data_IF_674967070020
#
_entry.id   IF_674967070020
#
_cell.length_a   1.000
_cell.length_b   1.000
_cell.length_c   1.000
_cell.angle_alpha   90.00
_cell.angle_beta   90.00
_cell.angle_gamma   90.00
#
_symmetry.space_group_name_H-M   'P 1'
#
loop_
_entity.id
_entity.type
_entity.pdbx_description
1 polymer ?
#
# COMPACT_ATOMS: atom_id res chain seq x y z
N UNK A 1 40.22 -3.18 29.79
CA UNK A 1 39.45 -4.28 30.65
C UNK A 1 38.56 -5.30 29.90
N UNK A 2 39.03 -5.80 29.86
CA UNK A 2 38.51 -7.45 29.32
C UNK A 2 37.19 -7.85 29.91
N UNK A 3 35.99 -8.22 29.50
CA UNK A 3 34.39 -8.08 30.08
C UNK A 3 34.74 -10.19 29.07
N UNK A 4 35.16 -10.79 30.38
CA UNK A 4 34.83 -12.27 30.78
C UNK A 4 33.87 -13.18 30.13
N UNK A 5 33.93 -13.94 28.80
CA UNK A 5 32.83 -14.24 28.42
C UNK A 5 31.77 -15.40 29.85
N UNK A 6 31.22 -15.17 30.20
CA UNK A 6 31.02 -15.77 30.97
C UNK A 6 30.15 -17.08 30.26
N UNK A 7 30.42 -17.97 30.48
CA UNK A 7 29.36 -19.84 29.95
C UNK A 7 28.59 -19.63 30.69
N UNK A 8 27.51 -19.46 29.61
CA UNK A 8 26.26 -20.42 29.71
C UNK A 8 25.87 -21.36 30.55
N UNK A 9 25.89 -21.32 31.91
CA UNK A 9 25.50 -22.99 32.65
C UNK A 9 24.35 -24.01 31.26
N UNK A 10 24.68 -24.90 30.81
CA UNK A 10 24.11 -25.90 30.15
C UNK A 10 23.21 -26.70 31.05
N UNK A 11 22.65 -26.61 31.50
CA UNK A 11 21.36 -27.23 32.29
C UNK A 11 20.07 -26.76 31.82
N UNK A 12 19.41 -27.84 32.28
CA UNK A 12 17.71 -28.04 32.10
C UNK A 12 17.26 -26.62 32.61
N UNK A 13 17.85 -26.44 33.68
CA UNK A 13 17.13 -25.37 35.06
C UNK A 13 17.62 -23.88 33.72
N UNK A 14 19.33 -23.88 33.63
CA UNK A 14 19.24 -22.79 32.86
C UNK A 14 18.51 -22.33 31.83
N UNK A 15 18.10 -23.26 31.09
CA UNK A 15 17.58 -23.37 29.60
C UNK A 15 15.56 -23.39 29.95
N UNK A 16 15.07 -23.40 31.01
CA UNK A 16 14.22 -22.80 31.31
C UNK A 16 13.82 -21.82 32.00
N UNK A 17 14.84 -20.99 32.63
CA UNK A 17 14.72 -20.09 32.83
C UNK A 17 15.06 -18.26 31.78
N UNK A 18 15.78 -19.27 30.65
CA UNK A 18 15.83 -18.95 29.54
C UNK A 18 14.64 -18.54 29.10
N UNK A 19 13.94 -19.57 28.66
CA UNK A 19 12.56 -19.65 27.95
C UNK A 19 11.68 -18.75 29.54
N UNK A 20 11.37 -18.53 30.25
CA UNK A 20 10.44 -17.95 31.10
C UNK A 20 10.95 -16.44 30.91
N UNK A 21 11.89 -16.14 30.84
CA UNK A 21 12.42 -14.54 30.14
C UNK A 21 12.25 -14.09 29.11
N UNK A 22 12.18 -15.15 28.00
CA UNK A 22 12.03 -14.71 26.70
C UNK A 22 10.57 -14.84 25.98
N UNK A 23 9.48 -16.02 26.48
CA UNK A 23 8.85 -16.13 26.02
C UNK A 23 7.52 -14.98 26.01
N UNK A 24 7.41 -14.47 27.11
CA UNK A 24 6.44 -13.05 27.28
C UNK A 24 7.19 -12.08 26.43
N UNK A 25 8.27 -11.87 25.76
CA UNK A 25 8.77 -10.60 25.20
C UNK A 25 8.35 -10.96 23.95
N UNK A 26 8.55 -12.00 22.90
CA UNK A 26 8.10 -12.77 22.35
C UNK A 26 6.57 -12.41 21.84
N UNK A 27 5.75 -13.16 22.79
CA UNK A 27 4.47 -12.94 23.18
C UNK A 27 3.89 -11.56 22.67
N UNK A 28 4.47 -10.47 23.96
CA UNK A 28 4.18 -8.85 23.81
C UNK A 28 4.23 -8.49 22.61
N UNK A 29 5.69 -8.74 21.78
CA UNK A 29 5.94 -8.48 20.35
C UNK A 29 4.90 -9.05 19.44
N UNK A 30 4.68 -9.62 19.27
CA UNK A 30 3.65 -10.57 18.34
C UNK A 30 2.48 -10.18 18.20
N UNK A 31 2.10 -8.99 19.49
CA UNK A 31 0.43 -8.75 19.75
C UNK A 31 0.65 -7.20 18.83
N UNK A 32 1.62 -6.89 18.92
CA UNK A 32 2.28 -5.31 18.31
C UNK A 32 2.12 -4.82 16.70
N UNK A 33 2.61 -6.12 16.24
CA UNK A 33 2.64 -7.05 15.03
C UNK A 33 1.41 -6.05 14.08
N UNK A 34 1.87 -5.41 13.13
CA UNK A 34 0.49 -4.50 12.49
C UNK A 34 0.35 -5.57 10.69
N UNK A 35 0.86 -6.42 10.07
CA UNK A 35 0.39 -7.59 8.76
C UNK A 35 0.24 -8.75 9.93
N UNK A 36 -0.38 -9.39 9.01
CA UNK A 36 -0.63 -11.16 9.77
C UNK A 36 -0.92 -10.77 11.14
N UNK A 37 -1.51 -9.86 11.66
CA UNK A 37 -2.05 -9.27 12.78
C UNK A 37 -2.96 -10.64 13.56
N UNK A 38 -4.13 -11.42 12.70
CA UNK A 38 -4.89 -12.38 13.87
C UNK A 38 -3.68 -13.66 13.69
N UNK A 39 -2.80 -13.80 12.65
CA UNK A 39 -1.63 -15.39 12.80
C UNK A 39 -0.86 -15.21 13.81
N UNK A 40 -0.06 -14.19 14.22
CA UNK A 40 0.74 -13.81 15.18
C UNK A 40 -0.34 -13.36 16.57
N UNK A 41 -1.93 -13.42 16.82
CA UNK A 41 -2.26 -13.44 18.05
C UNK A 41 -2.48 -14.54 18.10
N UNK A 42 -2.25 -15.36 17.53
CA UNK A 42 -2.92 -17.24 17.84
C UNK A 42 -1.60 -17.38 18.08
N UNK A 43 -0.27 -17.10 17.31
CA UNK A 43 1.09 -17.61 18.43
C UNK A 43 1.41 -16.82 19.57
N UNK A 44 0.75 -15.94 19.66
CA UNK A 44 1.04 -14.83 20.84
C UNK A 44 0.23 -15.48 21.98
N UNK A 45 -1.26 -16.32 22.00
CA UNK A 45 -1.90 -16.87 22.80
C UNK A 45 -1.05 -18.09 22.99
N UNK A 46 -0.82 -18.97 22.27
CA UNK A 46 -0.16 -20.24 22.75
C UNK A 46 1.31 -19.98 23.47
N UNK A 47 2.01 -18.64 23.19
CA UNK A 47 3.10 -18.33 23.76
C UNK A 47 2.90 -18.16 25.46
N UNK A 48 1.57 -17.52 25.55
CA UNK A 48 1.48 -16.37 27.22
C UNK A 48 0.45 -18.22 27.68
N UNK A 49 0.08 -19.13 27.25
CA UNK A 49 -0.37 -20.59 27.64
C UNK A 49 0.92 -21.25 28.14
N UNK A 50 1.85 -21.66 27.37
CA UNK A 50 3.03 -21.99 27.64
C UNK A 50 3.84 -21.35 28.42
N UNK A 51 4.11 -20.05 28.94
CA UNK A 51 4.64 -19.70 29.76
C UNK A 51 4.08 -19.70 30.92
N UNK A 52 2.71 -19.98 31.23
CA UNK A 52 2.05 -19.83 32.63
C UNK A 52 2.34 -21.40 32.79
N UNK A 53 2.48 -22.59 32.47
CA UNK A 53 2.45 -23.95 32.33
C UNK A 53 4.11 -23.82 33.06
N UNK A 54 5.11 -23.42 32.53
CA UNK A 54 6.13 -23.40 32.68
C UNK A 54 6.59 -22.59 33.45
N UNK A 55 5.81 -21.61 34.28
CA UNK A 55 5.90 -21.00 35.62
C UNK A 55 6.05 -22.08 37.03
N UNK A 56 4.79 -22.94 36.58
CA UNK A 56 4.54 -23.89 37.42
C UNK A 56 5.49 -25.26 37.57
N UNK A 57 6.02 -25.65 35.88
CA UNK A 57 7.23 -26.32 36.35
C UNK A 57 8.04 -26.03 37.00
N UNK A 58 8.49 -24.58 37.10
CA UNK A 58 9.68 -24.14 37.50
C UNK A 58 9.62 -24.23 38.90
N UNK A 59 8.60 -24.22 39.80
CA UNK A 59 8.45 -24.65 41.40
C UNK A 59 9.12 -26.13 41.56
N UNK A 60 9.33 -26.82 40.58
CA UNK A 60 9.42 -28.42 41.06
C UNK A 60 11.05 -28.57 40.60
N UNK A 61 11.42 -29.57 41.53
CA UNK A 61 13.16 -29.46 41.18
C UNK A 61 13.26 -30.35 39.54
N UNK A 62 14.12 -29.85 38.60
CA UNK A 62 14.59 -30.17 37.11
C UNK A 62 15.42 -31.25 37.43
N UNK A 63 15.20 -32.25 36.89
CA UNK A 63 16.59 -33.13 36.68
C UNK A 63 17.28 -33.12 35.24
N UNK A 64 18.62 -32.81 35.50
CA UNK A 64 19.10 -32.14 34.47
C UNK A 64 19.99 -33.14 33.28
N UNK A 65 18.80 -34.01 33.27
CA UNK A 65 19.18 -35.30 32.13
C UNK A 65 18.95 -34.95 30.79
N UNK A 66 19.83 -35.81 29.81
CA UNK A 66 20.12 -34.94 28.48
C UNK A 66 18.95 -34.91 27.76
N UNK A 67 18.31 -35.89 27.58
CA UNK A 67 16.96 -35.90 26.82
C UNK A 67 15.66 -34.31 26.94
N UNK A 68 15.48 -34.33 28.50
CA UNK A 68 14.83 -32.72 29.07
C UNK A 68 15.79 -31.67 28.71
N UNK A 69 17.50 -31.49 28.35
CA UNK A 69 18.63 -30.28 28.01
C UNK A 69 17.96 -30.42 27.32
N UNK A 70 18.26 -31.46 26.18
CA UNK A 70 18.22 -30.68 24.21
C UNK A 70 16.49 -30.74 24.22
N UNK A 71 15.82 -31.55 24.64
CA UNK A 71 14.42 -30.91 24.22
C UNK A 71 14.13 -28.97 24.74
N UNK A 72 14.65 -28.69 25.99
CA UNK A 72 14.57 -27.45 26.31
C UNK A 72 15.47 -26.62 25.40
N UNK A 73 16.51 -26.76 24.93
CA UNK A 73 17.63 -25.91 24.59
C UNK A 73 17.23 -26.21 22.80
N UNK A 74 16.62 -27.13 22.30
CA UNK A 74 15.75 -27.40 20.44
C UNK A 74 14.45 -26.34 20.84
N UNK A 75 13.76 -26.22 22.09
CA UNK A 75 12.49 -25.08 22.21
C UNK A 75 12.63 -23.55 22.62
N UNK A 76 14.06 -23.74 23.14
CA UNK A 76 15.11 -22.28 22.78
C UNK A 76 15.13 -21.60 21.68
N UNK A 77 15.50 -22.07 20.94
CA UNK A 77 16.10 -22.18 19.32
C UNK A 77 14.44 -21.77 18.62
N UNK A 78 13.50 -22.63 18.82
CA UNK A 78 12.50 -22.00 18.01
C UNK A 78 11.99 -20.65 18.86
N UNK A 79 12.17 -20.61 19.83
CA UNK A 79 11.49 -19.38 20.79
C UNK A 79 12.50 -18.14 19.83
N UNK A 80 13.59 -18.01 19.67
CA UNK A 80 14.29 -16.91 19.14
C UNK A 80 14.46 -17.06 17.22
N UNK A 81 13.79 -17.84 16.72
CA UNK A 81 13.71 -18.27 15.56
C UNK A 81 11.90 -17.08 15.27
N UNK A 82 11.03 -17.32 16.18
CA UNK A 82 9.77 -16.44 16.74
C UNK A 82 10.35 -15.13 17.05
N UNK A 83 11.36 -15.18 18.28
CA UNK A 83 11.75 -13.33 17.71
C UNK A 83 12.39 -12.73 16.95
N UNK A 84 12.98 -13.38 16.33
CA UNK A 84 13.28 -12.96 14.67
C UNK A 84 12.48 -12.59 13.89
N UNK A 85 11.14 -13.32 13.63
CA UNK A 85 10.26 -13.03 13.02
C UNK A 85 9.39 -11.45 13.58
N UNK A 86 8.91 -11.73 14.81
CA UNK A 86 8.10 -10.45 15.36
C UNK A 86 9.53 -9.47 14.91
N UNK A 87 10.90 -9.72 15.31
CA UNK A 87 11.59 -8.22 14.90
C UNK A 87 11.47 -8.07 13.22
N UNK A 88 11.69 -8.67 12.96
CA UNK A 88 11.34 -8.59 11.44
C UNK A 88 10.13 -7.64 10.86
N UNK A 89 9.10 -7.89 11.74
CA UNK A 89 7.72 -7.43 11.74
C UNK A 89 7.72 -6.04 11.93
N UNK A 90 8.41 -5.71 12.67
CA UNK A 90 8.43 -4.29 13.61
C UNK A 90 9.69 -3.58 13.06
N UNK A 91 10.55 -3.78 12.06
CA UNK A 91 11.86 -3.31 11.83
C UNK A 91 11.61 -2.98 10.43
N UNK A 92 10.66 -3.79 9.59
CA UNK A 92 11.20 -3.71 7.86
C UNK A 92 9.60 -2.47 7.55
N UNK A 93 9.62 -2.11 6.39
CA UNK A 93 8.74 -0.97 5.93
C UNK A 93 7.42 -2.41 5.70
N UNK A 94 5.97 -1.66 6.20
CA UNK A 94 4.47 -2.08 5.90
C UNK A 94 4.46 -2.84 4.54
N UNK A 95 5.04 -2.18 3.03
CA UNK A 95 4.66 -2.05 1.87
C UNK A 95 5.93 -3.64 2.24
N UNK A 96 7.27 -3.88 2.44
CA UNK A 96 7.90 -4.66 2.48
C UNK A 96 7.26 -6.30 2.88
N UNK A 97 6.62 -5.55 3.98
CA UNK A 97 5.90 -6.76 5.01
C UNK A 97 4.58 -7.30 4.43
N UNK A 98 3.79 -6.72 3.67
CA UNK A 98 2.78 -6.83 2.99
C UNK A 98 2.88 -7.26 1.76
N UNK A 99 4.10 -7.16 0.49
CA UNK A 99 4.00 -7.90 -0.55
C UNK A 99 4.57 -9.51 -0.27
N UNK A 100 5.71 -9.51 1.54
CA UNK A 100 5.39 -10.78 1.53
C UNK A 100 5.16 -11.11 2.55
N UNK A 101 3.69 -11.09 2.76
CA UNK A 101 2.60 -11.36 3.85
C UNK A 101 2.43 -12.76 3.93
N UNK A 102 2.09 -13.50 2.68
CA UNK A 102 2.25 -14.86 2.10
C UNK A 102 3.18 -15.64 2.76
N UNK A 103 4.68 -15.18 2.41
CA UNK A 103 6.08 -15.79 3.20
C UNK A 103 6.31 -15.54 4.49
N UNK A 104 5.47 -14.55 5.02
CA UNK A 104 5.62 -14.61 6.22
C UNK A 104 4.44 -15.49 7.60
N UNK A 105 3.77 -15.51 6.75
CA UNK A 105 2.19 -16.80 7.11
C UNK A 105 3.12 -17.73 7.27
N UNK A 106 3.42 -18.19 6.60
CA UNK A 106 4.03 -20.04 6.11
C UNK A 106 4.98 -19.93 7.23
N UNK A 107 6.18 -19.05 6.67
CA UNK A 107 7.36 -19.15 8.10
C UNK A 107 6.77 -19.30 9.50
N UNK A 108 6.08 -18.34 9.71
CA UNK A 108 5.57 -18.29 11.23
C UNK A 108 4.57 -19.89 11.52
N UNK A 109 3.94 -20.14 10.46
CA UNK A 109 3.18 -21.44 10.43
C UNK A 109 4.19 -22.67 10.84
N UNK A 110 5.47 -22.75 10.35
CA UNK A 110 6.39 -23.48 10.33
C UNK A 110 7.10 -23.14 11.95
N UNK A 111 7.74 -22.03 12.06
CA UNK A 111 7.79 -21.66 13.59
C UNK A 111 6.98 -22.16 14.83
N UNK A 112 5.37 -21.82 14.58
CA UNK A 112 5.13 -22.40 15.61
C UNK A 112 4.64 -23.99 15.35
N UNK A 113 4.67 -24.62 14.46
CA UNK A 113 4.38 -26.27 14.62
C UNK A 113 5.59 -26.55 14.82
N UNK A 114 7.01 -26.28 14.82
CA UNK A 114 8.49 -26.32 15.15
C UNK A 114 8.70 -26.20 16.98
N UNK A 115 7.70 -25.47 17.33
CA UNK A 115 7.60 -24.67 18.73
C UNK A 115 7.12 -26.27 19.61
N UNK A 116 5.57 -26.02 18.45
CA UNK A 116 4.50 -27.54 19.21
C UNK A 116 5.43 -29.09 18.90
N UNK A 117 6.28 -28.83 17.97
CA UNK A 117 6.97 -30.53 18.47
C UNK A 117 7.98 -30.63 19.44
N UNK A 118 8.99 -29.04 19.67
CA UNK A 118 9.58 -29.09 20.79
C UNK A 118 8.98 -29.61 22.14
N UNK A 119 7.26 -29.05 22.81
CA UNK A 119 6.61 -29.47 23.55
C UNK A 119 6.39 -31.38 23.76
N UNK A 120 6.18 -31.74 22.45
CA UNK A 120 6.45 -33.03 22.08
C UNK A 120 7.16 -34.12 22.64
N UNK A 121 8.56 -33.76 22.31
CA UNK A 121 10.13 -33.79 22.85
C UNK A 121 10.17 -33.79 24.20
N UNK A 122 9.49 -32.81 24.99
CA UNK A 122 9.44 -32.39 26.30
C UNK A 122 8.22 -33.49 27.14
N UNK A 123 7.65 -32.80 26.42
CA UNK A 123 6.41 -34.16 27.08
C UNK A 123 7.10 -35.93 27.26
N UNK A 124 7.90 -36.31 26.35
CA UNK A 124 8.45 -37.48 26.38
C UNK A 124 9.50 -37.52 27.22
N UNK A 125 9.69 -36.18 27.77
CA UNK A 125 11.55 -36.27 28.17
C UNK A 125 11.19 -36.72 30.06
N UNK A 126 12.08 -36.86 30.39
CA UNK A 126 12.19 -36.80 31.95
C UNK A 126 11.90 -36.38 32.88
N UNK A 127 11.15 -35.04 32.75
CA UNK A 127 11.01 -33.48 33.64
C UNK A 127 9.77 -34.11 34.32
N UNK A 128 9.61 -33.89 35.54
CA UNK A 128 8.49 -33.87 36.50
C UNK A 128 7.71 -32.88 35.91
N UNK A 129 6.60 -33.30 35.82
CA UNK A 129 5.12 -32.45 35.41
C UNK A 129 4.02 -33.17 36.38
N UNK A 130 3.34 -32.86 36.97
CA UNK A 130 1.85 -33.10 37.85
C UNK A 130 0.94 -33.46 35.99
N UNK A 131 0.14 -34.29 36.58
CA UNK A 131 -0.53 -34.84 35.34
C UNK A 131 -1.64 -33.28 34.40
N UNK A 132 -2.19 -32.36 35.36
CA UNK A 132 -2.46 -31.20 34.68
C UNK A 132 -1.62 -30.48 33.69
N UNK A 133 -0.38 -29.92 34.33
CA UNK A 133 0.50 -29.68 33.50
C UNK A 133 0.43 -30.17 31.98
N UNK A 134 1.04 -31.43 32.49
CA UNK A 134 1.18 -32.12 30.98
C UNK A 134 0.00 -32.48 30.14
N UNK A 135 -1.46 -32.29 30.76
CA UNK A 135 -2.48 -31.99 30.03
C UNK A 135 -2.93 -31.03 29.09
N UNK A 136 -2.18 -29.79 29.80
CA UNK A 136 -2.00 -28.16 28.90
C UNK A 136 -1.03 -28.23 28.45
N UNK A 137 0.01 -28.66 28.43
CA UNK A 137 1.38 -28.92 27.59
C UNK A 137 0.96 -30.11 26.17
N UNK A 138 0.39 -30.59 26.23
CA UNK A 138 -0.06 -31.83 25.26
C UNK A 138 -1.30 -30.93 24.88
N UNK A 139 -2.40 -30.01 25.39
CA UNK A 139 -3.61 -29.14 24.83
C UNK A 139 -2.17 -28.21 24.02
N UNK A 140 -1.65 -27.50 24.20
CA UNK A 140 -0.85 -26.37 23.72
C UNK A 140 -0.19 -27.31 22.13
N UNK A 141 0.23 -28.22 22.55
CA UNK A 141 1.34 -29.37 21.29
C UNK A 141 0.38 -29.12 20.71
N UNK A 142 -0.89 -29.78 20.97
CA UNK A 142 -1.59 -30.72 19.63
C UNK A 142 -2.02 -29.00 19.05
N UNK A 143 -2.45 -28.27 19.76
CA UNK A 143 -3.27 -26.60 19.11
C UNK A 143 -2.27 -26.29 17.94
N UNK A 144 -0.74 -26.01 18.43
CA UNK A 144 0.03 -25.66 17.80
C UNK A 144 0.62 -26.13 16.46
N UNK A 145 1.02 -27.72 16.48
CA UNK A 145 1.21 -28.37 15.57
C UNK A 145 0.14 -28.42 14.38
N UNK A 146 -1.15 -28.44 14.69
CA UNK A 146 -2.22 -28.63 13.87
C UNK A 146 -2.42 -26.96 13.08
N UNK A 147 -1.97 -26.32 13.71
CA UNK A 147 -2.44 -25.04 12.76
C UNK A 147 -1.96 -24.63 11.85
N UNK A 148 -3.06 -23.76 10.98
CA UNK A 148 -3.11 -23.14 9.36
C UNK A 148 -2.86 -21.87 9.62
N UNK A 149 -1.51 -21.43 8.79
CA UNK A 149 -1.73 -19.75 8.50
C UNK A 149 -1.99 -19.54 7.19
N UNK A 150 -2.60 -18.04 6.94
CA UNK A 150 -3.18 -17.86 5.57
C UNK A 150 -2.79 -16.46 5.69
N UNK A 151 -2.30 -15.90 4.57
CA UNK A 151 -2.24 -14.52 4.86
C UNK A 151 -3.49 -13.74 4.58
N UNK A 152 -3.92 -12.84 5.24
CA UNK A 152 -4.87 -11.98 5.56
C UNK A 152 -5.36 -11.27 3.97
N UNK A 153 -7.08 -11.70 4.36
CA UNK A 153 -7.67 -12.01 2.88
C UNK A 153 -7.52 -10.33 2.22
N UNK A 154 -7.41 -9.06 2.79
CA UNK A 154 -7.00 -8.29 2.44
C UNK A 154 -5.97 -7.67 1.76
N UNK A 155 -5.01 -8.08 2.26
CA UNK A 155 -3.54 -8.19 2.27
C UNK A 155 -3.25 -8.95 1.06
N UNK A 156 -3.54 -10.54 0.89
CA UNK A 156 -3.59 -11.80 -0.29
C UNK A 156 -4.37 -10.71 -1.47
N UNK A 157 -5.27 -10.09 -1.13
CA UNK A 157 -5.90 -9.42 -2.47
C UNK A 157 -5.17 -8.30 -2.68
N UNK A 158 -4.45 -7.60 -1.97
CA UNK A 158 -3.84 -6.33 -2.64
C UNK A 158 -2.81 -6.84 -3.56
N UNK A 159 -2.07 -7.65 -3.15
CA UNK A 159 -1.02 -8.47 -3.50
C UNK A 159 -1.38 -9.00 -4.98
N UNK A 160 -2.76 -9.50 -5.49
CA UNK A 160 -3.01 -10.39 -6.59
C UNK A 160 -3.33 -9.32 -7.00
N UNK A 161 -4.22 -7.96 -7.07
CA UNK A 161 -4.05 -6.74 -7.81
C UNK A 161 -3.17 -5.96 -8.13
N UNK A 162 -2.14 -6.24 -7.36
CA UNK A 162 -0.58 -5.60 -8.06
C UNK A 162 -0.20 -6.49 -8.94
N UNK A 163 0.32 -7.90 -8.92
CA UNK A 163 0.47 -8.42 -9.76
C UNK A 163 0.03 -8.68 -11.32
N UNK A 164 -1.21 -8.62 -10.77
CA UNK A 164 -2.24 -8.06 -12.20
C UNK A 164 -2.20 -7.06 -12.69
N UNK A 165 -1.63 -5.71 -12.50
CA UNK A 165 -1.64 -4.85 -12.98
C UNK A 165 0.06 -4.65 -13.62
N UNK A 166 0.93 -4.98 -12.75
CA UNK A 166 2.14 -5.37 -13.13
C UNK A 166 2.23 -6.71 -14.60
N UNK A 167 1.75 -7.47 -14.57
CA UNK A 167 1.74 -8.77 -15.74
C UNK A 167 0.85 -7.93 -16.52
N UNK A 168 -0.58 -6.98 -16.93
CA UNK A 168 -0.83 -6.48 -17.69
C UNK A 168 -1.07 -5.44 -18.35
N UNK A 169 0.30 -4.96 -17.44
CA UNK A 169 1.54 -3.61 -17.45
C UNK A 169 0.33 -2.97 -17.52
N UNK A 170 -0.57 -2.43 -16.55
CA UNK A 170 -1.32 -0.91 -16.21
C UNK A 170 -0.80 -0.03 -16.06
N UNK A 171 -1.07 0.77 -16.46
CA UNK A 171 0.08 2.15 -16.32
C UNK A 171 -1.27 3.50 -16.04
N UNK A 172 -2.16 3.04 -14.91
CA UNK A 172 -3.22 3.87 -14.56
C UNK A 172 -3.03 4.67 -13.43
N UNK A 173 -3.08 5.73 -13.40
CA UNK A 173 -2.59 6.54 -12.44
C UNK A 173 -3.75 6.71 -11.19
N UNK A 174 -4.67 6.00 -11.49
CA UNK A 174 -6.40 6.35 -10.62
C UNK A 174 -6.26 4.71 -9.86
N UNK A 175 -5.46 3.47 -10.70
CA UNK A 175 -5.34 2.35 -10.00
C UNK A 175 -4.57 2.73 -8.91
N UNK A 176 -3.39 2.89 -9.61
CA UNK A 176 -2.32 3.03 -8.66
C UNK A 176 -2.57 3.80 -7.29
N UNK A 177 -3.43 5.03 -7.61
CA UNK A 177 -4.02 6.15 -6.07
C UNK A 177 -4.58 4.95 -5.31
N UNK A 178 -5.74 4.26 -6.01
CA UNK A 178 -6.34 3.71 -5.35
C UNK A 178 -6.18 2.50 -4.98
N UNK A 179 -4.65 1.56 -5.29
CA UNK A 179 -3.83 0.53 -4.29
C UNK A 179 -2.97 1.75 -3.32
N UNK A 180 -2.71 3.00 -3.58
CA UNK A 180 -1.43 3.19 -2.03
C UNK A 180 -2.89 3.71 -1.53
N UNK A 181 -4.27 4.32 -1.22
CA UNK A 181 -4.93 4.16 -0.12
C UNK A 181 -5.40 2.72 0.27
N UNK A 182 -5.96 1.79 -0.41
CA UNK A 182 -5.95 0.28 0.02
C UNK A 182 -4.91 0.04 1.06
N UNK A 183 -3.78 -0.04 0.48
CA UNK A 183 -1.99 -0.53 1.48
C UNK A 183 -2.14 0.38 2.67
N UNK A 184 -2.36 2.07 2.27
CA UNK A 184 -2.40 2.81 3.63
C UNK A 184 -3.13 2.27 4.71
N UNK A 185 -4.56 1.85 3.94
CA UNK A 185 -5.50 1.18 5.18
C UNK A 185 -5.35 0.28 5.73
N UNK A 186 -5.02 -0.90 5.12
CA UNK A 186 -4.64 -2.25 5.02
C UNK A 186 -3.25 -2.07 6.22
N UNK A 187 -2.21 -1.43 6.12
CA UNK A 187 -0.92 -1.60 6.47
C UNK A 187 -1.17 0.25 7.59
N UNK A 188 -2.48 0.25 8.17
CA UNK A 188 -2.60 1.43 9.37
C UNK A 188 -1.09 2.61 8.99
N UNK A 189 -1.07 2.79 7.57
CA UNK A 189 -0.29 4.06 7.52
C UNK A 189 -1.19 5.24 7.52
N UNK A 190 -0.72 6.12 8.04
CA UNK A 190 -1.82 7.45 8.17
C UNK A 190 -1.60 8.06 6.30
N UNK A 191 -3.18 8.37 5.81
CA UNK A 191 -3.46 8.97 4.49
C UNK A 191 -2.42 9.68 4.33
N UNK A 192 -1.68 10.45 4.64
CA UNK A 192 -0.81 11.43 4.82
C UNK A 192 0.51 11.32 3.36
N UNK A 193 0.42 12.14 2.42
CA UNK A 193 1.93 11.82 1.58
C UNK A 193 3.06 11.69 2.10
N UNK A 194 3.16 12.18 3.38
CA UNK A 194 4.44 12.29 4.02
C UNK A 194 5.32 10.87 4.65
N UNK A 195 3.85 10.33 5.18
CA UNK A 195 3.93 8.88 5.44
C UNK A 195 4.08 7.74 4.77
N UNK A 196 3.16 8.01 3.15
CA UNK A 196 3.70 6.99 2.29
C UNK A 196 4.97 7.27 1.57
N UNK A 197 5.53 8.61 1.39
CA UNK A 197 6.91 9.01 1.08
C UNK A 197 7.89 7.79 1.89
N UNK A 198 7.81 8.36 2.43
CA UNK A 198 8.87 7.28 4.24
C UNK A 198 8.69 6.33 4.12
N UNK A 199 7.42 5.65 4.11
CA UNK A 199 7.36 3.92 3.74
C UNK A 199 8.06 3.59 2.65
N UNK A 200 8.14 4.52 1.62
CA UNK A 200 8.50 4.13 0.24
C UNK A 200 9.86 3.78 0.19
N UNK A 201 10.11 4.80 0.79
CA UNK A 201 12.05 5.03 1.10
C UNK A 201 12.64 3.91 2.26
N UNK A 202 11.75 3.45 3.26
CA UNK A 202 12.57 2.78 3.56
C UNK A 202 12.28 1.27 2.69
N UNK A 203 11.50 1.40 1.91
CA UNK A 203 11.21 -0.21 0.92
C UNK A 203 12.20 -0.43 0.01
N UNK A 204 12.78 0.65 -0.47
CA UNK A 204 13.64 1.18 -1.32
C UNK A 204 15.02 0.76 -0.64
N UNK A 205 15.67 1.07 0.53
CA UNK A 205 16.33 0.31 1.77
C UNK A 205 16.35 -1.06 1.33
N UNK A 206 15.36 -1.66 2.13
CA UNK A 206 15.02 -3.15 1.96
C UNK A 206 15.14 -4.31 0.53
N UNK A 207 15.04 -3.33 -0.74
CA UNK A 207 14.87 -3.95 -1.92
C UNK A 207 16.73 -3.84 -2.21
N UNK A 208 17.58 -3.04 -1.42
CA UNK A 208 18.54 -3.16 -1.66
C UNK A 208 19.29 -3.99 -0.85
N UNK A 209 18.72 -4.35 -0.01
CA UNK A 209 19.23 -5.46 1.26
C UNK A 209 18.90 -6.81 0.42
N UNK A 210 17.32 -7.04 -0.26
CA UNK A 210 17.53 -8.03 -0.87
C UNK A 210 18.62 -8.64 -2.40
N UNK A 211 19.03 -7.18 -2.72
CA UNK A 211 20.05 -7.84 -3.64
C UNK A 211 21.05 -8.36 -3.36
N UNK A 212 21.39 -7.20 -2.29
CA UNK A 212 22.85 -8.11 -1.72
C UNK A 212 23.40 -9.39 -1.33
N UNK A 213 21.82 -10.27 -0.72
CA UNK A 213 21.40 -11.40 -0.38
C UNK A 213 21.74 -12.43 -2.18
N UNK A 214 21.74 -11.78 -2.85
CA UNK A 214 21.29 -12.49 -4.52
C UNK A 214 20.40 -12.70 -5.35
N UNK A 215 19.19 -12.71 -4.34
CA UNK A 215 18.13 -12.87 -4.49
C UNK A 215 17.81 -11.69 -5.63
N UNK A 216 17.97 -12.39 -7.09
CA UNK A 216 17.63 -11.21 -8.24
C UNK A 216 16.34 -11.03 -8.70
N UNK A 217 15.62 -12.24 -8.61
CA UNK A 217 14.36 -12.58 -8.88
C UNK A 217 13.43 -12.08 -8.29
N UNK A 218 13.16 -11.63 -6.52
CA UNK A 218 12.76 -10.85 -5.46
C UNK A 218 13.17 -9.84 -5.83
N UNK A 219 14.59 -9.12 -5.99
CA UNK A 219 14.87 -7.72 -6.09
C UNK A 219 13.87 -7.21 -7.41
N UNK A 220 14.19 -8.32 -8.16
CA UNK A 220 13.52 -7.01 -10.06
C UNK A 220 12.72 -7.34 -9.73
N UNK A 221 11.27 -7.77 -8.59
CA UNK A 221 9.95 -7.95 -8.54
C UNK A 221 9.68 -6.74 -7.35
N UNK A 222 10.19 -6.65 -6.74
CA UNK A 222 10.25 -5.46 -5.50
C UNK A 222 10.44 -4.04 -6.25
N UNK A 223 11.69 -4.19 -7.43
CA UNK A 223 11.98 -3.04 -8.24
C UNK A 223 10.64 -2.14 -8.68
N UNK A 224 9.86 -3.56 -9.61
CA UNK A 224 9.02 -3.22 -10.19
C UNK A 224 7.47 -2.44 -10.26
N UNK A 225 7.64 -3.11 -8.24
CA UNK A 225 6.57 -2.99 -7.48
C UNK A 225 6.81 -1.19 -7.19
N UNK A 226 7.90 -0.77 -6.53
CA UNK A 226 8.60 0.32 -6.22
C UNK A 226 8.42 1.55 -6.96
N UNK A 227 8.91 1.15 -8.24
CA UNK A 227 8.38 2.06 -10.29
C UNK A 227 6.91 2.43 -10.16
N UNK A 228 5.90 1.20 -9.78
CA UNK A 228 4.22 0.95 -10.28
C UNK A 228 4.12 2.03 -9.08
N UNK A 229 4.35 1.79 -7.81
CA UNK A 229 3.79 2.82 -6.93
C UNK A 229 3.95 3.84 -6.82
N UNK A 230 5.44 4.25 -7.19
CA UNK A 230 5.87 5.70 -7.01
C UNK A 230 5.36 6.74 -7.73
N UNK A 231 4.68 6.34 -8.66
CA UNK A 231 3.89 7.05 -10.12
C UNK A 231 3.01 7.60 -9.69
N UNK A 232 1.92 7.09 -8.00
CA UNK A 232 0.78 7.69 -7.29
C UNK A 232 1.28 9.13 -7.38
N UNK A 233 0.15 9.88 -6.84
CA UNK A 233 0.55 11.18 -6.78
C UNK A 233 0.58 11.11 -4.81
N UNK A 234 0.31 10.20 -4.15
CA UNK A 234 0.55 9.87 -2.92
C UNK A 234 2.23 9.81 -2.65
N UNK A 235 2.63 9.00 -3.46
CA UNK A 235 4.00 8.56 -3.37
C UNK A 235 5.12 9.51 -3.93
N UNK A 236 4.82 11.03 -4.22
CA UNK A 236 5.73 11.95 -4.68
C UNK A 236 5.48 13.23 -3.66
N UNK A 237 7.23 13.36 -3.31
CA UNK A 237 6.90 14.58 -2.34
C UNK A 237 6.24 15.61 -2.77
N UNK A 238 5.98 16.73 -2.02
CA UNK A 238 5.63 18.06 -2.50
C UNK A 238 6.27 18.81 -3.28
N UNK A 239 7.98 18.94 -3.28
CA UNK A 239 8.73 19.78 -3.92
C UNK A 239 8.80 18.80 -5.66
N UNK A 240 8.67 17.38 -5.62
CA UNK A 240 8.84 16.42 -6.95
C UNK A 240 7.69 16.66 -7.88
N UNK A 241 6.66 17.67 -6.91
CA UNK A 241 4.94 17.34 -7.76
C UNK A 241 4.97 19.07 -8.04
N UNK A 242 5.57 19.89 -7.53
CA UNK A 242 5.93 21.25 -7.74
C UNK A 242 6.74 21.31 -9.13
N UNK A 243 8.06 20.53 -8.68
CA UNK A 243 9.12 21.00 -10.03
C UNK A 243 8.61 20.29 -11.61
N UNK A 244 7.76 18.93 -11.43
CA UNK A 244 6.80 18.60 -12.33
C UNK A 244 5.95 19.95 -12.70
N UNK A 245 5.44 20.32 -12.05
CA UNK A 245 4.09 21.37 -12.22
C UNK A 245 5.33 22.62 -13.51
N UNK A 246 6.23 23.16 -12.86
CA UNK A 246 7.01 24.52 -13.16
C UNK A 246 7.67 23.89 -14.91
N UNK A 247 7.55 22.32 -14.98
CA UNK A 247 8.28 21.51 -16.50
C UNK A 247 7.26 21.78 -17.00
N UNK A 248 5.89 21.27 -17.27
CA UNK A 248 4.77 21.43 -17.61
C UNK A 248 4.11 22.74 -17.85
N UNK A 249 4.59 23.77 -17.08
CA UNK A 249 3.90 24.86 -17.29
C UNK A 249 5.45 25.97 -17.88
N UNK A 250 6.14 25.47 -18.12
CA UNK A 250 7.01 25.96 -18.95
C UNK A 250 6.95 25.54 -20.80
N UNK A 251 6.55 24.40 -20.62
CA UNK A 251 6.14 23.85 -22.36
C UNK A 251 5.27 24.11 -22.84
N UNK A 252 3.85 25.58 -21.72
CA UNK A 252 2.84 25.81 -22.10
C UNK A 252 3.48 27.41 -22.79
N UNK A 253 2.85 28.04 -24.09
CA UNK A 253 3.08 29.64 -24.04
C UNK A 253 2.37 30.16 -23.34
N UNK A 254 2.94 31.40 -23.09
CA UNK A 254 2.40 32.73 -22.37
C UNK A 254 1.40 33.21 -22.87
N UNK A 255 0.47 33.82 -21.77
CA UNK A 255 -0.75 34.46 -22.25
C UNK A 255 -1.76 33.52 -22.32
N UNK A 256 -1.51 31.86 -22.97
CA UNK A 256 -2.37 31.11 -23.22
C UNK A 256 -4.04 30.86 -22.00
N UNK A 257 -5.10 31.93 -22.33
CA UNK A 257 -6.19 31.39 -21.47
C UNK A 257 -7.40 30.73 -21.43
N UNK A 258 -7.41 30.17 -22.80
CA UNK A 258 -8.14 28.97 -23.28
C UNK A 258 -7.86 27.56 -23.18
N UNK A 259 -8.58 26.78 -22.72
CA UNK A 259 -8.07 25.21 -22.83
C UNK A 259 -8.28 24.70 -24.33
N UNK A 260 -7.38 23.49 -24.37
CA UNK A 260 -7.44 22.87 -25.66
C UNK A 260 -8.47 22.21 -26.05
N UNK A 261 -8.90 22.38 -26.85
CA UNK A 261 -10.34 21.24 -27.08
C UNK A 261 -9.69 19.45 -27.83
N UNK A 262 -10.72 18.67 -26.89
CA UNK A 262 -10.35 17.46 -27.36
C UNK A 262 -10.01 16.93 -28.98
N UNK A 263 -8.86 16.07 -29.48
CA UNK A 263 -8.77 15.67 -30.67
C UNK A 263 -9.81 14.79 -30.61
N UNK A 264 -10.62 14.32 -31.82
CA UNK A 264 -11.59 13.36 -32.45
C UNK A 264 -11.04 11.71 -31.98
N UNK A 265 -9.57 11.63 -32.32
CA UNK A 265 -9.38 10.15 -31.58
C UNK A 265 -9.11 10.03 -30.15
N UNK A 266 -9.50 11.14 -29.22
CA UNK A 266 -9.52 10.61 -28.28
C UNK A 266 -10.63 10.74 -27.38
N UNK A 267 -12.18 10.91 -28.44
CA UNK A 267 -13.34 10.54 -27.96
C UNK A 267 -14.27 8.78 -28.27
N UNK A 268 -14.52 8.20 -27.35
CA UNK A 268 -14.98 6.92 -27.56
C UNK A 268 -15.86 6.84 -29.05
N UNK A 269 -15.98 6.10 -30.18
CA UNK A 269 -17.14 6.18 -30.72
C UNK A 269 -18.73 5.63 -30.61
N UNK A 270 -18.26 4.79 -28.81
CA UNK A 270 -19.96 4.49 -28.60
C UNK A 270 -20.22 5.48 -27.85
N UNK A 271 -19.58 6.30 -26.73
CA UNK A 271 -20.02 6.88 -25.86
C UNK A 271 -19.74 8.98 -26.30
N UNK A 272 -19.12 9.05 -27.08
CA UNK A 272 -18.76 10.29 -27.66
C UNK A 272 -18.05 10.72 -26.31
N UNK A 273 -17.54 10.41 -25.26
CA UNK A 273 -16.72 11.29 -24.52
C UNK A 273 -15.44 10.65 -24.98
N UNK A 274 -14.25 11.75 -23.75
CA UNK A 274 -12.87 11.34 -23.84
C UNK A 274 -12.95 9.78 -23.12
N UNK A 275 -12.23 9.05 -24.03
CA UNK A 275 -11.42 7.66 -23.25
C UNK A 275 -10.62 7.93 -22.13
N UNK A 276 -10.75 7.09 -21.07
CA UNK A 276 -10.03 6.99 -19.98
C UNK A 276 -9.07 5.74 -20.25
N UNK A 277 -9.69 4.69 -20.60
CA UNK A 277 -9.10 3.55 -20.65
C UNK A 277 -8.86 2.98 -22.11
N UNK A 278 -9.04 3.56 -23.37
CA UNK A 278 -8.77 3.48 -24.29
C UNK A 278 -8.05 1.74 -25.29
N UNK A 279 -9.18 1.15 -25.96
CA UNK A 279 -8.83 -0.35 -26.09
C UNK A 279 -8.65 -0.51 -27.52
N UNK A 280 -7.75 -0.73 -28.35
CA UNK A 280 -8.10 -1.11 -29.71
C UNK A 280 -8.61 -2.88 -30.13
N UNK A 281 -9.42 -2.34 -30.83
CA UNK A 281 -10.13 -4.11 -32.04
C UNK A 281 -8.38 -4.82 -32.47
N UNK A 282 -8.73 -5.52 -33.42
CA UNK A 282 -8.12 -5.83 -34.28
C UNK A 282 -8.30 -5.36 -35.83
N UNK A 283 -9.59 -4.82 -35.47
CA UNK A 283 -9.88 -3.82 -36.97
C UNK A 283 -9.21 -2.13 -36.98
N UNK A 284 -8.72 -2.31 -35.92
CA UNK A 284 -7.69 -0.98 -35.42
C UNK A 284 -8.47 0.32 -34.88
N UNK A 285 -9.95 -0.06 -34.89
CA UNK A 285 -10.55 1.07 -34.32
C UNK A 285 -10.42 1.10 -32.40
N UNK A 286 -10.34 1.90 -31.78
CA UNK A 286 -10.70 2.27 -30.43
C UNK A 286 -11.58 2.91 -29.75
N UNK A 287 -11.30 2.05 -28.75
CA UNK A 287 -13.22 2.91 -27.69
C UNK A 287 -12.71 2.50 -26.38
N UNK A 288 -13.42 2.97 -25.13
CA UNK A 288 -13.61 3.16 -24.02
C UNK A 288 -13.65 1.27 -23.55
N UNK A 289 -12.79 0.58 -22.75
CA UNK A 289 -12.97 -0.54 -22.39
C UNK A 289 -14.48 -1.27 -22.05
N UNK A 290 -14.99 -0.40 -21.01
CA UNK A 290 -16.15 -0.87 -20.74
C UNK A 290 -17.51 -0.43 -21.33
N UNK A 291 -17.20 0.36 -22.52
CA UNK A 291 -18.51 0.75 -23.29
C UNK A 291 -17.95 -0.31 -24.39
N UNK A 292 -16.85 -1.21 -25.01
CA UNK A 292 -16.60 -2.04 -25.72
C UNK A 292 -17.19 -3.26 -25.46
N UNK A 293 -16.49 -3.37 -23.92
CA UNK A 293 -17.05 -4.80 -23.19
C UNK A 293 -18.46 -4.84 -23.22
N UNK A 294 -19.06 -4.13 -22.72
CA UNK A 294 -20.45 -4.23 -22.63
C UNK A 294 -21.61 -4.26 -23.57
N UNK A 295 -20.73 -3.56 -25.14
CA UNK A 295 -21.36 -3.84 -26.56
C UNK A 295 -21.62 -5.59 -26.75
N UNK A 296 -20.34 -5.98 -26.59
CA UNK A 296 -20.10 -7.34 -26.57
C UNK A 296 -20.95 -7.70 -25.69
N UNK A 297 -21.15 -7.83 -24.42
CA UNK A 297 -21.62 -8.36 -23.52
C UNK A 297 -23.49 -8.22 -24.08
N UNK A 298 -23.58 -7.37 -24.68
CA UNK A 298 -25.25 -7.68 -25.65
C UNK A 298 -25.48 -8.76 -26.56
N UNK A 299 -24.17 -9.40 -26.82
CA UNK A 299 -24.15 -10.35 -27.89
C UNK A 299 -24.19 -9.22 -28.90
N UNK A 300 -23.33 -8.59 -29.14
CA UNK A 300 -22.69 -7.75 -30.50
C UNK A 300 -22.30 -8.65 -30.89
N UNK A 301 -21.38 -8.84 -32.31
CA UNK A 301 -20.35 -10.15 -32.09
C UNK A 301 -19.01 -9.22 -33.70
N UNK A 302 -19.51 -7.29 -33.75
CA UNK A 302 -19.03 -6.81 -34.84
C UNK A 302 -18.61 -5.87 -34.05
N UNK A 303 -17.45 -5.45 -34.66
CA UNK A 303 -17.01 -4.20 -34.88
C UNK A 303 -18.14 -2.54 -34.57
N UNK A 304 -18.46 -1.99 -33.57
CA UNK A 304 -19.42 -0.66 -33.66
C UNK A 304 -18.95 0.44 -35.01
N UNK A 305 -18.18 0.38 -35.38
CA UNK A 305 -17.81 0.92 -36.40
C UNK A 305 -17.77 0.73 -37.97
N UNK A 306 -17.11 -0.42 -37.89
CA UNK A 306 -16.56 -1.19 -39.40
C UNK A 306 -17.16 -2.30 -39.68
N UNK A 307 -18.51 -2.33 -38.93
CA UNK A 307 -19.11 -3.95 -38.56
C UNK A 307 -18.63 -4.96 -39.16
N UNK A 308 -17.19 -4.80 -39.17
CA UNK A 308 -16.69 -6.35 -39.25
C UNK A 308 -16.89 -7.03 -38.17
N UNK A 309 -16.93 -8.68 -38.46
CA UNK A 309 -16.72 -9.80 -37.55
C UNK A 309 -15.50 -9.57 -36.81
N UNK A 310 -15.18 -9.42 -35.42
CA UNK A 310 -14.13 -9.45 -34.87
C UNK A 310 -14.08 -10.71 -33.32
N UNK A 311 -14.58 -11.79 -33.46
CA UNK A 311 -14.76 -12.75 -32.85
C UNK A 311 -13.47 -14.02 -33.62
N UNK A 312 -12.48 -14.30 -33.59
CA UNK A 312 -12.16 -15.31 -33.72
C UNK A 312 -11.82 -16.45 -32.76
N UNK A 313 -12.14 -17.62 -32.94
CA UNK A 313 -12.16 -19.05 -31.71
C UNK A 313 -13.15 -18.41 -30.58
N UNK A 314 -13.97 -17.94 -30.58
CA UNK A 314 -14.63 -17.78 -29.08
C UNK A 314 -14.12 -16.54 -28.49
N UNK A 315 -13.33 -15.84 -28.58
CA UNK A 315 -12.75 -14.63 -27.83
C UNK A 315 -12.31 -13.42 -28.75
N UNK A 316 -12.95 -12.20 -27.67
CA UNK A 316 -12.45 -11.21 -28.48
C UNK A 316 -10.91 -10.34 -27.58
N UNK A 317 -10.50 -10.10 -28.59
CA UNK A 317 -8.85 -9.78 -28.55
C UNK A 317 -8.50 -8.14 -28.25
N UNK A 318 -9.39 -7.69 -27.10
CA UNK A 318 -8.79 -6.20 -26.54
C UNK A 318 -7.33 -6.08 -26.43
N UNK A 319 -6.66 -4.91 -27.26
CA UNK A 319 -4.98 -4.19 -26.92
C UNK A 319 -5.39 -3.09 -26.44
N UNK A 320 -4.68 -3.08 -25.16
CA UNK A 320 -5.03 -1.45 -24.71
C UNK A 320 -3.71 -0.32 -25.58
N UNK A 321 -4.67 0.60 -25.69
CA UNK A 321 -3.93 1.58 -26.73
C UNK A 321 -2.95 2.64 -25.72
N UNK A 322 -1.71 2.22 -25.47
CA UNK A 322 -1.07 3.26 -24.51
C UNK A 322 -0.69 4.31 -24.87
N UNK A 323 -0.14 4.29 -26.22
CA UNK A 323 -0.02 5.76 -26.75
C UNK A 323 -0.99 6.65 -26.67
N UNK A 324 -1.76 5.98 -27.30
CA UNK A 324 -3.22 6.94 -27.20
C UNK A 324 -4.01 7.71 -25.58
N UNK A 325 -3.89 6.60 -24.66
CA UNK A 325 -3.98 6.90 -23.32
C UNK A 325 -2.59 8.02 -22.98
N UNK A 326 -1.67 8.11 -23.23
CA UNK A 326 -0.84 8.94 -22.81
C UNK A 326 -0.89 10.44 -23.59
N UNK A 327 -1.21 10.33 -24.40
CA UNK A 327 -1.89 11.43 -25.66
C UNK A 327 -2.44 11.82 -24.95
N UNK A 328 -3.66 11.09 -24.05
CA UNK A 328 -5.15 12.11 -23.76
C UNK A 328 -4.47 12.48 -22.29
N UNK A 329 -3.47 12.17 -21.86
CA UNK A 329 -3.17 12.16 -20.13
C UNK A 329 -2.67 13.53 -19.90
N UNK A 330 -1.30 13.44 -21.44
CA UNK A 330 -0.79 14.73 -21.50
C UNK A 330 -1.49 16.08 -22.08
N UNK A 331 -2.64 15.81 -23.12
CA UNK A 331 -3.57 16.89 -23.24
C UNK A 331 -4.78 17.16 -22.16
N UNK A 332 -4.81 16.51 -20.95
CA UNK A 332 -5.06 16.45 -19.99
C UNK A 332 -4.39 17.47 -18.94
N UNK A 333 -2.73 17.16 -18.28
CA UNK A 333 -2.51 17.82 -17.99
C UNK A 333 -1.87 19.25 -18.76
N UNK A 334 -1.78 19.41 -19.55
CA UNK A 334 -1.80 21.07 -20.74
C UNK A 334 -2.95 21.60 -20.14
N UNK A 335 -4.13 21.14 -20.10
CA UNK A 335 -5.77 21.69 -19.55
C UNK A 335 -5.59 21.79 -18.59
N UNK A 336 -4.84 21.25 -17.52
CA UNK A 336 -5.26 21.73 -15.75
C UNK A 336 -4.28 22.69 -15.80
N UNK A 337 -3.29 23.30 -16.62
CA UNK A 337 -1.74 23.73 -16.06
C UNK A 337 -2.38 25.16 -16.42
N UNK A 338 -2.99 25.47 -18.27
CA UNK A 338 -3.60 26.36 -18.75
C UNK A 338 -4.92 26.71 -17.68
N UNK A 339 -5.78 26.36 -17.00
CA UNK A 339 -6.59 26.34 -16.16
C UNK A 339 -6.05 26.81 -15.11
N UNK A 340 -5.11 26.46 -14.75
CA UNK A 340 -4.69 26.89 -12.80
C UNK A 340 -3.67 27.96 -13.10
N UNK A 341 -3.37 28.38 -14.07
CA UNK A 341 -2.28 29.49 -14.78
C UNK A 341 -2.93 30.74 -15.04
N UNK A 342 -4.17 30.55 -15.80
CA UNK A 342 -4.92 31.68 -16.31
C UNK A 342 -6.07 31.94 -14.83
N UNK A 343 -6.58 30.94 -13.93
CA UNK A 343 -7.35 31.39 -12.83
C UNK A 343 -6.97 32.86 -12.32
N UNK A 344 -5.75 32.80 -11.91
CA UNK A 344 -5.36 34.50 -11.19
C UNK A 344 -6.26 35.47 -11.95
N UNK A 345 -5.50 35.57 -13.17
CA UNK A 345 -5.60 36.52 -14.14
C UNK A 345 -7.33 36.73 -14.10
N UNK A 346 -7.80 35.86 -13.98
CA UNK A 346 -9.60 35.61 -14.66
C UNK A 346 -10.00 35.60 -12.89
N UNK A 347 -9.56 35.82 -12.16
CA UNK A 347 -9.88 35.97 -10.17
C UNK A 347 -9.86 37.23 -10.26
N UNK A 348 -8.97 37.98 -10.94
CA UNK A 348 -8.52 39.53 -10.67
C UNK A 348 -9.46 40.56 -11.56
N UNK A 349 -10.02 39.46 -12.26
CA UNK A 349 -10.91 40.62 -13.48
C UNK A 349 -12.30 41.49 -13.39
N UNK A 350 -12.36 41.75 -12.08
CA UNK A 350 -13.68 41.99 -11.76
C UNK A 350 -14.59 41.27 -12.17
N UNK A 351 -15.14 40.59 -13.18
CA UNK A 351 -16.31 39.84 -14.29
C UNK A 351 -16.55 38.53 -13.40
N UNK A 352 -17.57 38.64 -12.79
CA UNK A 352 -18.44 37.92 -11.49
C UNK A 352 -18.33 36.31 -12.68
N UNK A 353 -18.72 36.48 -13.86
CA UNK A 353 -18.60 35.39 -14.78
C UNK A 353 -17.27 34.86 -15.30
N UNK A 354 -16.40 35.04 -15.40
CA UNK A 354 -15.03 35.07 -15.42
C UNK A 354 -14.73 34.47 -14.39
N UNK A 355 -14.69 35.02 -13.10
CA UNK A 355 -14.40 34.36 -11.62
C UNK A 355 -14.70 33.65 -11.33
N UNK A 356 -16.18 33.31 -11.75
CA UNK A 356 -16.84 31.84 -11.45
C UNK A 356 -16.54 30.72 -11.91
N UNK A 357 -16.77 31.03 -13.92
CA UNK A 357 -15.97 30.28 -14.69
C UNK A 357 -14.39 29.44 -13.98
N UNK A 358 -13.61 30.78 -13.65
CA UNK A 358 -12.11 30.20 -12.86
C UNK A 358 -12.40 29.60 -11.56
N UNK A 359 -13.12 29.38 -10.67
CA UNK A 359 -13.56 28.99 -9.71
C UNK A 359 -14.04 27.35 -9.94
N UNK A 360 -14.77 27.71 -11.09
CA UNK A 360 -15.42 26.14 -11.37
C UNK A 360 -14.49 25.38 -12.01
N UNK A 361 -13.74 25.55 -12.65
CA UNK A 361 -11.92 24.94 -13.11
C UNK A 361 -11.42 24.52 -12.60
N UNK A 362 -10.96 25.63 -11.31
CA UNK A 362 -9.58 24.90 -10.93
C UNK A 362 -10.76 24.02 -9.59
N UNK A 363 -12.13 23.91 -9.78
CA UNK A 363 -12.72 23.17 -8.36
C UNK A 363 -12.79 21.19 -9.15
N UNK A 364 -13.09 21.64 -10.39
CA UNK A 364 -12.79 20.44 -11.19
C UNK A 364 -11.53 19.84 -11.54
N UNK A 365 -10.92 20.57 -11.95
CA UNK A 365 -9.05 19.81 -11.64
C UNK A 365 -8.64 19.45 -10.66
N UNK A 366 -9.17 19.97 -9.71
CA UNK A 366 -8.50 19.40 -8.37
C UNK A 366 -9.55 18.28 -7.66
N UNK A 367 -10.83 18.19 -8.75
CA UNK A 367 -11.57 17.27 -8.49
C UNK A 367 -10.97 15.54 -9.02
N UNK A 368 -10.60 16.29 -10.08
CA UNK A 368 -10.01 14.84 -11.59
C UNK A 368 -8.64 14.64 -10.77
N UNK A 369 -7.96 15.23 -10.38
CA UNK A 369 -6.33 15.06 -9.95
C UNK A 369 -6.32 15.61 -8.70
N UNK A 370 -5.47 14.64 -7.23
CA UNK A 370 -5.11 14.83 -6.08
C UNK A 370 -3.84 16.16 -6.67
N UNK A 371 -2.95 15.50 -7.23
CA UNK A 371 -1.40 16.51 -7.75
C UNK A 371 -2.11 18.07 -8.34
N UNK A 372 -3.00 18.58 -8.66
CA UNK A 372 -3.52 19.75 -8.69
C UNK A 372 -3.75 20.75 -8.19
N UNK A 373 -3.87 20.08 -6.58
CA UNK A 373 -4.00 20.91 -5.44
C UNK A 373 -2.84 21.50 -5.08
N UNK A 374 -1.69 20.12 -5.27
CA UNK A 374 -0.26 21.07 -5.43
C UNK A 374 0.12 22.20 -6.36
N UNK A 375 -0.49 21.99 -7.64
CA UNK A 375 0.10 23.11 -8.80
C UNK A 375 -0.47 24.15 -8.48
N UNK A 376 -1.95 24.64 -7.77
CA UNK A 376 -2.49 25.32 -7.49
C UNK A 376 -1.90 26.32 -6.58
N UNK A 377 -1.09 25.68 -5.31
CA UNK A 377 -0.36 26.41 -4.15
C UNK A 377 0.81 26.47 -4.93
N UNK A 378 1.40 26.00 -5.72
CA UNK A 378 2.83 26.49 -6.16
C UNK A 378 2.66 27.71 -7.31
N UNK A 379 1.56 27.38 -8.24
CA UNK A 379 1.16 28.98 -8.82
C UNK A 379 0.72 30.27 -8.01
N UNK A 380 0.04 30.01 -6.65
CA UNK A 380 0.07 30.96 -5.96
C UNK A 380 -1.39 31.24 -6.04
N UNK A 381 -2.51 30.90 -6.58
CA UNK A 381 -3.81 31.18 -6.58
C UNK A 381 -4.93 31.19 -5.57
N UNK A 382 -4.09 30.73 -4.86
CA UNK A 382 -5.17 30.84 -3.51
C UNK A 382 -5.72 32.06 -2.66
N UNK A 383 -4.76 33.20 -2.51
CA UNK A 383 -4.95 34.83 -2.21
C UNK A 383 -5.71 35.25 -2.68
N UNK A 384 -6.03 34.98 -4.60
CA UNK A 384 -7.20 35.37 -5.41
C UNK A 384 -8.10 34.61 -4.86
N UNK A 385 -8.19 33.75 -4.43
CA UNK A 385 -9.56 32.77 -4.48
C UNK A 385 -9.98 33.25 -2.61
N UNK A 386 -9.16 33.86 -2.14
CA UNK A 386 -9.70 34.32 -1.18
C UNK A 386 -10.20 35.78 -1.40
N UNK A 387 -9.45 36.51 -2.00
CA UNK A 387 -9.98 37.99 -2.15
C UNK A 387 -11.67 37.74 -2.83
N UNK A 388 -11.71 37.10 -3.48
CA UNK A 388 -13.15 36.30 -4.33
C UNK A 388 -14.46 36.70 -2.90
N UNK A 389 -13.93 35.59 -1.50
CA UNK A 389 -14.80 35.69 -0.76
C UNK A 389 -15.24 37.33 -0.07
N UNK A 390 -14.42 38.38 -0.39
CA UNK A 390 -15.19 39.40 0.05
C UNK A 390 -15.92 40.02 -1.01
N UNK A 391 -16.25 39.30 -1.94
CA UNK A 391 -17.39 39.98 -2.81
C UNK A 391 -19.05 39.93 -2.47
N UNK A 392 -19.10 40.98 -2.88
CA UNK A 392 -21.16 41.36 -2.16
C UNK A 392 -21.69 40.34 -3.19
N UNK A 393 -21.24 39.39 -4.05
CA UNK A 393 -22.18 38.41 -4.58
C UNK A 393 -21.97 37.53 -3.91
N UNK A 394 -23.49 36.78 -3.36
CA UNK A 394 -23.57 35.62 -2.76
C UNK A 394 -23.26 34.28 -3.55
N UNK A 395 -23.71 34.31 -5.09
CA UNK A 395 -23.33 33.17 -5.67
C UNK A 395 -22.14 32.68 -6.02
N UNK A 396 -21.21 33.60 -6.29
CA UNK A 396 -19.46 33.95 -6.77
C UNK A 396 -19.08 33.45 -5.51
N UNK A 397 -19.55 33.92 -3.92
CA UNK A 397 -18.90 33.43 -2.76
C UNK A 397 -18.98 31.78 -2.61
N UNK A 398 -19.97 31.59 -2.97
CA UNK A 398 -20.50 29.90 -2.61
C UNK A 398 -19.57 28.79 -3.66
N UNK A 399 -19.41 29.56 -4.60
CA UNK A 399 -18.22 28.82 -5.79
C UNK A 399 -17.11 29.10 -5.10
N UNK A 400 -17.07 30.51 -4.67
CA UNK A 400 -15.08 30.25 -4.20
C UNK A 400 -14.85 29.62 -3.19
N UNK A 401 -16.02 29.31 -2.05
CA UNK A 401 -15.64 28.62 -1.06
C UNK A 401 -15.79 26.99 -1.34
N UNK A 402 -16.75 26.52 -2.37
CA UNK A 402 -16.33 25.05 -2.97
C UNK A 402 -14.47 24.73 -3.38
N UNK A 403 -14.18 25.61 -4.32
CA UNK A 403 -13.12 25.58 -4.89
C UNK A 403 -12.09 25.31 -3.79
N UNK A 404 -12.16 26.71 -2.43
CA UNK A 404 -11.36 26.49 -1.80
C UNK A 404 -11.51 25.20 -0.85
N UNK A 405 -12.19 24.93 -0.49
CA UNK A 405 -12.25 23.42 0.51
C UNK A 405 -12.14 22.04 -0.47
N UNK A 406 -11.92 22.47 -1.91
CA UNK A 406 -11.55 21.24 -2.53
C UNK A 406 -10.18 21.17 -2.78
N UNK A 407 -9.54 22.52 -2.45
CA UNK A 407 -8.23 22.49 -2.84
C UNK A 407 -7.48 22.56 -1.23
N UNK A 408 -7.66 22.80 -0.66
CA UNK A 408 -7.50 22.50 0.95
C UNK A 408 -7.63 21.00 1.74
N UNK A 409 -8.96 20.48 1.13
CA UNK A 409 -8.97 18.92 1.27
C UNK A 409 -7.30 17.89 1.50
N UNK A 410 -7.28 17.36 2.69
CA UNK A 410 -6.56 16.47 2.69
C UNK A 410 -4.91 16.72 2.59
N UNK A 411 -4.83 17.98 2.39
CA UNK A 411 -2.99 18.97 2.19
C UNK A 411 -2.92 20.02 3.36
N UNK A 412 -2.25 19.61 4.55
CA UNK A 412 -1.76 20.12 5.86
C UNK A 412 -1.13 21.80 5.34
N UNK A 413 -0.36 21.69 4.21
CA UNK A 413 0.31 22.67 3.26
C UNK A 413 -0.60 23.70 3.26
N UNK A 414 -1.86 23.37 2.70
CA UNK A 414 -2.76 24.27 2.11
C UNK A 414 -3.68 24.98 3.28
N UNK A 415 -3.54 24.68 4.45
CA UNK A 415 -4.02 25.00 5.44
C UNK A 415 -2.79 26.09 6.19
N UNK A 416 -1.83 26.26 5.97
CA UNK A 416 -0.61 27.34 6.76
C UNK A 416 -1.33 28.67 5.74
N UNK A 417 -1.33 29.08 4.64
CA UNK A 417 -1.39 29.65 4.10
C UNK A 417 -3.15 30.47 4.11
N UNK A 418 -4.04 29.93 4.80
CA UNK A 418 -5.41 30.04 4.95
C UNK A 418 -5.53 30.80 6.10
N UNK A 419 -4.34 30.45 7.15
CA UNK A 419 -4.63 31.03 8.79
C UNK A 419 -4.08 32.27 9.33
N UNK A 420 -3.61 33.17 7.99
CA UNK A 420 -2.51 34.37 8.23
C UNK A 420 -3.14 35.41 7.65
N UNK A 421 -4.19 35.76 7.58
CA UNK A 421 -5.12 36.97 7.28
C UNK A 421 -6.43 37.51 8.29
#
# INVERSE_FOLDING_TARGET
MAVAGGSMENTATAALVFLLGHIPRVAGGAKDVVIQKANFAVLSGHLQNMHAVFEEIAGHTIDDDSETREALQKLQAEIIMAQKLVDECVRKSKFFLLLKCRQYAKRLEITTREIGRCLSLLLDSGIEMFPAEREQIRAIENQMQTVEFHAGELEASICDKLEKALTERRDDIELVNSLLEEIAQVCGIPAESSSLTTELASFRMEKEEVLKKKDMADGAYLEQVIAFLSRGDAANSAGQVQREYLLKRSSICDGMISVLPPLQAFLCPITGEIMQDPVSLETGQTYERSAIEEWFGCGNLTCPVTGAAVMKDGNVSLQPNRALKDSIHEWRDHNYVITIRSARVLLESKNVEQQAKALRGLHQACMERASNRCWVNAEGVLPACSDVLKSENKGLRIVALQALLTIVKDHDKNKVGSMCT
#
